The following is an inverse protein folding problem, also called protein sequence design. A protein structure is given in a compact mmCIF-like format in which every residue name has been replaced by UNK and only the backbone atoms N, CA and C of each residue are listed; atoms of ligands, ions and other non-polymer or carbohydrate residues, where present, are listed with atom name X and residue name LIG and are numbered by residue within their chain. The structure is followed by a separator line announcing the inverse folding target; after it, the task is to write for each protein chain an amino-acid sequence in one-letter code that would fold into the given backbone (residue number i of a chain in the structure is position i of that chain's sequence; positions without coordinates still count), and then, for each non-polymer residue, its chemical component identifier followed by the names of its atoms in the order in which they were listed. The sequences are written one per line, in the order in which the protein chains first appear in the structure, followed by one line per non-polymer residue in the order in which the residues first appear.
data_IF_375591072811
#
_entry.id   IF_375591072811
#
_cell.length_a   1.000
_cell.length_b   1.000
_cell.length_c   1.000
_cell.angle_alpha   90.00
_cell.angle_beta   90.00
_cell.angle_gamma   90.00
#
_symmetry.space_group_name_H-M   'P 1'
#
loop_
_entity.id
_entity.type
_entity.pdbx_description
1 polymer ?
#
# COMPACT_ATOMS: atom_id res chain seq x y z
N UNK A 1 82.50 -13.46 31.71
CA UNK A 1 82.75 -14.60 30.79
C UNK A 1 80.65 -15.25 30.91
N UNK A 2 80.16 -14.66 30.18
CA UNK A 2 78.39 -14.56 30.69
C UNK A 2 78.21 -16.48 30.51
N UNK A 3 76.98 -16.56 31.24
CA UNK A 3 76.49 -17.77 31.08
C UNK A 3 75.16 -17.45 30.45
N UNK A 4 74.95 -17.54 29.36
CA UNK A 4 73.47 -18.03 28.98
C UNK A 4 72.81 -19.15 29.15
N UNK A 5 72.00 -19.03 29.93
CA UNK A 5 70.88 -19.64 30.39
C UNK A 5 69.88 -20.64 29.22
N UNK A 6 70.38 -21.58 28.32
CA UNK A 6 69.08 -21.90 27.57
C UNK A 6 68.07 -22.53 27.62
N UNK A 7 66.95 -22.32 28.17
CA UNK A 7 66.25 -23.48 28.87
C UNK A 7 65.40 -23.87 27.41
N UNK A 8 65.59 -25.40 27.31
CA UNK A 8 65.01 -26.46 26.46
C UNK A 8 63.58 -26.18 26.89
N UNK A 9 62.34 -26.25 25.78
CA UNK A 9 61.35 -26.60 25.45
C UNK A 9 61.13 -28.26 25.76
N UNK A 10 60.33 -28.47 26.64
CA UNK A 10 60.22 -29.97 26.56
C UNK A 10 58.78 -30.72 25.43
N UNK A 11 58.91 -31.82 25.27
CA UNK A 11 57.36 -32.37 24.76
C UNK A 11 56.32 -31.74 25.69
N UNK A 12 56.36 -32.22 26.88
CA UNK A 12 55.08 -31.88 27.69
C UNK A 12 54.64 -30.48 27.95
N UNK A 13 55.81 -29.88 27.43
CA UNK A 13 55.27 -28.49 27.81
C UNK A 13 54.96 -28.08 26.18
N UNK A 14 54.82 -28.30 25.46
CA UNK A 14 54.40 -28.16 24.37
C UNK A 14 52.88 -28.82 24.04
N UNK A 15 52.95 -29.94 24.68
CA UNK A 15 51.56 -30.57 24.52
C UNK A 15 50.59 -29.57 25.43
N UNK A 16 51.14 -29.29 26.73
CA UNK A 16 50.20 -28.21 27.62
C UNK A 16 49.76 -26.87 26.83
N UNK A 17 50.64 -26.50 26.08
CA UNK A 17 50.61 -25.13 24.95
C UNK A 17 49.69 -25.03 24.15
N UNK A 18 49.54 -26.79 23.81
CA UNK A 18 48.32 -27.32 22.92
C UNK A 18 47.03 -27.20 23.45
N UNK A 19 47.10 -27.76 24.26
CA UNK A 19 46.00 -27.84 25.04
C UNK A 19 45.25 -26.85 25.54
N UNK A 20 46.03 -26.08 25.73
CA UNK A 20 45.46 -24.46 26.76
C UNK A 20 45.22 -23.73 25.48
N UNK A 21 45.73 -23.87 24.46
CA UNK A 21 45.29 -23.12 23.07
C UNK A 21 44.15 -23.52 22.67
N UNK A 22 43.66 -24.58 22.70
CA UNK A 22 42.42 -25.52 22.21
C UNK A 22 41.51 -24.81 23.20
N UNK A 23 41.52 -25.25 24.23
CA UNK A 23 40.52 -24.36 25.42
C UNK A 23 40.05 -22.92 25.48
N UNK A 24 41.40 -22.37 25.04
CA UNK A 24 41.41 -21.02 24.76
C UNK A 24 40.30 -20.60 23.89
N UNK A 25 40.89 -21.35 22.61
CA UNK A 25 39.68 -21.43 21.21
C UNK A 25 38.31 -21.72 21.31
N UNK A 26 37.97 -22.87 21.94
CA UNK A 26 36.54 -23.32 22.57
C UNK A 26 36.26 -22.20 23.07
N UNK A 27 36.44 -21.58 24.24
CA UNK A 27 35.59 -20.65 25.12
C UNK A 27 35.57 -19.00 24.80
N UNK A 28 36.43 -19.15 23.42
CA UNK A 28 36.33 -17.78 22.63
C UNK A 28 35.15 -18.21 21.66
N UNK A 29 35.00 -19.55 20.81
CA UNK A 29 33.87 -19.85 20.04
C UNK A 29 32.44 -20.33 21.10
N UNK A 30 32.71 -20.55 21.98
CA UNK A 30 31.25 -20.48 22.86
C UNK A 30 30.90 -19.12 23.30
N UNK A 31 31.92 -18.53 23.67
CA UNK A 31 31.14 -16.71 23.47
C UNK A 31 31.22 -16.09 22.22
N UNK A 32 31.62 -16.28 21.19
CA UNK A 32 30.87 -15.75 20.23
C UNK A 32 29.36 -16.52 19.37
N UNK A 33 29.15 -17.78 19.84
CA UNK A 33 27.64 -18.10 19.93
C UNK A 33 26.82 -17.80 20.38
N UNK A 34 27.33 -17.45 21.93
CA UNK A 34 26.51 -17.25 23.11
C UNK A 34 25.61 -15.36 22.79
N UNK A 35 26.73 -14.48 22.09
CA UNK A 35 27.12 -13.42 21.93
C UNK A 35 26.11 -13.24 20.11
N UNK A 36 26.06 -14.04 19.35
CA UNK A 36 25.11 -14.29 17.90
C UNK A 36 24.00 -14.48 18.35
N UNK A 37 23.70 -15.61 19.56
CA UNK A 37 21.76 -16.00 19.45
C UNK A 37 21.62 -14.88 20.32
N UNK A 38 22.32 -14.03 20.80
CA UNK A 38 21.87 -12.61 21.81
C UNK A 38 21.27 -11.67 20.83
N UNK A 39 22.31 -11.72 20.09
CA UNK A 39 21.72 -10.77 18.62
C UNK A 39 21.22 -11.10 17.76
N UNK A 40 20.73 -12.29 17.48
CA UNK A 40 19.39 -12.60 16.68
C UNK A 40 18.62 -12.84 17.60
N UNK A 41 18.65 -12.98 19.24
CA UNK A 41 17.19 -12.55 19.48
C UNK A 41 16.43 -11.06 19.49
N UNK A 42 17.82 -10.09 19.83
CA UNK A 42 17.28 -9.05 19.89
C UNK A 42 16.57 -8.45 18.65
N UNK A 43 17.34 -8.84 17.19
CA UNK A 43 17.20 -8.46 16.16
C UNK A 43 15.61 -9.34 15.77
N UNK A 44 15.42 -10.10 16.30
CA UNK A 44 13.64 -10.70 15.92
C UNK A 44 12.89 -9.83 16.74
N UNK A 45 13.24 -9.22 18.18
CA UNK A 45 12.51 -8.59 19.15
C UNK A 45 12.46 -7.24 18.56
N UNK A 46 13.59 -6.65 17.55
CA UNK A 46 13.52 -5.28 17.24
C UNK A 46 12.54 -5.33 15.67
N UNK A 47 12.52 -6.43 15.05
CA UNK A 47 11.33 -6.96 13.99
C UNK A 47 10.54 -6.74 14.33
N UNK A 48 10.17 -7.10 14.92
CA UNK A 48 8.58 -7.52 16.13
C UNK A 48 7.95 -6.13 16.13
N UNK A 49 8.50 -5.70 16.79
CA UNK A 49 8.66 -4.08 16.99
C UNK A 49 7.97 -3.04 15.76
N UNK A 50 9.07 -3.31 15.25
CA UNK A 50 9.28 -2.63 13.66
C UNK A 50 7.72 -3.17 12.79
N UNK A 51 7.63 -4.56 12.77
CA UNK A 51 6.13 -4.73 11.55
C UNK A 51 5.12 -4.60 12.86
N UNK A 52 5.02 -4.29 14.11
CA UNK A 52 3.46 -4.06 14.38
C UNK A 52 3.85 -2.56 14.74
N UNK A 53 4.49 -1.58 14.76
CA UNK A 53 4.88 0.15 14.57
C UNK A 53 3.80 0.11 12.92
N UNK A 54 4.43 -0.17 12.09
CA UNK A 54 4.13 -0.61 10.06
C UNK A 54 2.28 -0.98 10.37
N UNK A 55 1.78 -1.43 11.19
CA UNK A 55 0.41 -0.97 11.25
C UNK A 55 -0.13 -0.55 11.61
N UNK A 56 0.54 0.23 12.11
CA UNK A 56 -0.22 1.44 12.85
C UNK A 56 -0.38 2.87 12.74
N UNK A 57 1.33 3.26 11.63
CA UNK A 57 1.72 3.89 11.56
C UNK A 57 1.83 4.59 10.39
N UNK A 58 0.52 5.70 9.66
CA UNK A 58 0.54 5.76 8.32
C UNK A 58 1.97 6.35 7.56
N UNK A 59 1.86 6.18 6.47
CA UNK A 59 3.27 6.53 4.89
C UNK A 59 2.75 7.28 3.89
N UNK A 60 3.47 7.86 3.74
CA UNK A 60 3.29 8.05 2.17
C UNK A 60 3.95 7.45 1.16
N UNK A 61 3.40 6.77 0.21
CA UNK A 61 3.72 6.11 -0.78
C UNK A 61 3.73 6.53 -2.12
N UNK A 62 4.40 6.14 -3.44
CA UNK A 62 3.87 6.23 -4.77
C UNK A 62 3.34 5.26 -4.75
N UNK A 63 1.92 4.94 -5.72
CA UNK A 63 1.14 3.75 -5.48
C UNK A 63 -0.29 3.65 -6.55
N UNK A 64 -0.04 3.43 -7.41
CA UNK A 64 -0.91 3.79 -8.77
C UNK A 64 -1.17 4.61 -9.55
N UNK A 65 0.51 4.94 -9.51
CA UNK A 65 0.33 6.66 -10.55
C UNK A 65 0.18 8.10 -9.59
N UNK A 66 -0.01 7.54 -8.61
CA UNK A 66 -0.33 8.96 -7.26
C UNK A 66 0.02 8.50 -6.07
N UNK A 67 0.08 9.77 -5.40
CA UNK A 67 0.50 9.67 -3.55
C UNK A 67 -0.78 8.74 -2.80
N UNK A 68 -0.15 7.71 -2.33
CA UNK A 68 -1.21 7.20 -1.00
C UNK A 68 -0.46 7.50 0.02
N UNK A 69 -1.33 8.03 1.00
CA UNK A 69 -1.14 8.04 2.65
C UNK A 69 -2.33 7.30 3.42
N UNK A 70 -1.37 6.51 3.91
CA UNK A 70 -1.84 5.27 5.14
C UNK A 70 -1.40 4.27 5.41
N UNK A 71 -2.25 3.80 6.00
CA UNK A 71 -0.96 2.36 7.04
C UNK A 71 -0.69 1.35 5.30
N UNK A 72 0.85 1.06 5.47
CA UNK A 72 1.46 0.21 4.33
C UNK A 72 2.30 -0.98 5.12
N UNK A 73 1.96 -1.83 5.12
CA UNK A 73 2.59 -3.57 5.45
C UNK A 73 3.33 -3.93 4.15
N UNK A 74 4.12 -4.68 4.46
CA UNK A 74 5.19 -4.96 3.13
C UNK A 74 5.10 -4.25 1.95
N UNK A 75 5.39 -3.09 1.87
CA UNK A 75 5.35 -2.17 0.57
C UNK A 75 4.22 -1.67 0.35
N UNK A 76 3.10 -2.21 0.75
CA UNK A 76 1.66 -2.05 -0.34
C UNK A 76 0.42 -1.44 1.16
N UNK A 77 -0.15 -0.65 0.15
CA UNK A 77 -1.11 -0.58 1.03
C UNK A 77 -2.24 -1.03 1.96
N UNK A 78 -2.54 -0.61 2.86
CA UNK A 78 -3.41 -1.53 4.06
C UNK A 78 -4.35 -0.66 4.56
N UNK A 79 -5.62 -1.02 5.48
CA UNK A 79 -6.48 -0.72 6.43
C UNK A 79 -6.86 0.67 5.39
N UNK A 80 -7.26 1.72 6.21
CA UNK A 80 -7.66 3.27 5.86
C UNK A 80 -6.48 4.06 5.03
N UNK A 81 -6.75 4.08 4.24
CA UNK A 81 -6.19 5.62 3.21
C UNK A 81 -6.54 6.40 2.11
N UNK A 82 -6.14 7.34 1.52
CA UNK A 82 -6.08 8.30 0.63
C UNK A 82 -5.39 7.62 -0.38
N UNK A 83 -5.67 7.79 -1.94
CA UNK A 83 -4.64 7.95 -3.08
C UNK A 83 -5.10 9.35 -3.57
N UNK A 84 -4.04 10.21 -4.20
CA UNK A 84 -4.23 11.04 -4.41
C UNK A 84 -3.38 11.23 -6.20
N UNK A 85 -3.74 12.10 -6.58
CA UNK A 85 -2.68 12.17 -7.89
C UNK A 85 -1.28 12.71 -7.32
N UNK A 86 -0.43 12.17 -8.15
CA UNK A 86 1.00 12.69 -8.05
C UNK A 86 1.51 14.00 -7.44
N UNK A 87 0.87 15.03 -8.21
CA UNK A 87 1.28 16.33 -7.43
C UNK A 87 0.57 16.63 -6.15
N UNK A 88 -0.29 15.37 -5.63
CA UNK A 88 -0.89 15.69 -4.63
C UNK A 88 -2.58 16.52 -4.37
N UNK A 89 -2.85 17.17 -5.52
CA UNK A 89 -3.78 18.41 -5.72
C UNK A 89 -5.23 17.58 -5.74
N UNK A 90 -5.28 16.43 -6.49
CA UNK A 90 -6.78 15.67 -6.85
C UNK A 90 -7.15 14.56 -5.95
N UNK A 91 -8.34 14.67 -5.36
CA UNK A 91 -8.26 12.92 -4.99
C UNK A 91 -9.02 12.00 -5.92
N UNK A 92 -8.38 10.73 -6.03
CA UNK A 92 -8.87 9.52 -6.71
C UNK A 92 -9.48 8.57 -5.73
N UNK A 93 -9.28 8.18 -4.78
CA UNK A 93 -9.77 7.40 -3.82
C UNK A 93 -9.42 7.74 -2.37
N UNK A 94 -10.62 7.26 -1.49
CA UNK A 94 -10.53 7.80 -0.18
C UNK A 94 -11.20 6.47 0.84
N UNK A 95 -10.40 5.48 1.35
CA UNK A 95 -10.85 4.05 1.78
C UNK A 95 -10.06 2.87 2.36
N UNK A 96 -10.45 2.07 2.59
CA UNK A 96 -9.97 0.93 2.81
C UNK A 96 -9.09 0.02 1.98
N UNK A 97 -8.94 -0.50 1.90
CA UNK A 97 -7.01 -1.13 1.14
C UNK A 97 -7.17 -2.49 1.75
N UNK A 98 -6.89 -3.66 1.18
CA UNK A 98 -6.53 -5.00 1.66
C UNK A 98 -5.44 -5.45 0.33
N UNK A 99 -4.19 -6.09 1.06
CA UNK A 99 -3.46 -6.35 0.13
C UNK A 99 -2.89 -5.83 -1.23
N UNK A 100 -2.86 -4.16 -1.08
CA UNK A 100 -2.94 -3.26 -1.74
C UNK A 100 -4.39 -2.62 -2.98
N UNK A 101 -5.29 -3.60 -2.56
CA UNK A 101 -6.58 -3.40 -3.53
C UNK A 101 -7.72 -2.71 -2.46
N UNK A 102 -8.22 -1.21 -3.53
CA UNK A 102 -9.37 -0.68 -2.55
C UNK A 102 -10.28 -1.72 -2.49
N UNK A 103 -11.02 -1.47 -1.31
CA UNK A 103 -12.06 -2.69 -0.46
C UNK A 103 -12.93 -2.12 0.66
N UNK A 104 -13.71 -2.72 0.53
CA UNK A 104 -14.69 -2.00 1.63
C UNK A 104 -16.09 -1.22 0.87
N UNK A 105 -16.99 -0.28 1.91
CA UNK A 105 -17.31 1.34 1.45
C UNK A 105 -16.75 2.14 1.23
N UNK A 106 -16.33 2.87 -0.07
CA UNK A 106 -15.52 3.58 -0.42
C UNK A 106 -15.94 4.65 -1.49
N UNK A 107 -15.58 5.51 -1.55
CA UNK A 107 -15.75 6.92 -2.55
C UNK A 107 -14.18 6.68 -3.66
N UNK A 108 -14.92 7.23 -4.50
CA UNK A 108 -13.74 7.36 -6.12
C UNK A 108 -14.02 8.29 -6.35
N UNK A 109 -12.96 9.38 -6.76
CA UNK A 109 -12.97 10.67 -7.58
C UNK A 109 -12.13 10.91 -8.87
N UNK A 110 -12.48 11.83 -9.34
CA UNK A 110 -11.87 11.75 -10.71
C UNK A 110 -11.47 13.37 -10.62
N UNK A 111 -10.53 13.83 -11.26
CA UNK A 111 -10.22 15.42 -11.20
C UNK A 111 -10.75 15.71 -13.02
N UNK A 112 -11.68 16.98 -12.96
CA UNK A 112 -11.53 17.51 -14.14
C UNK A 112 -11.93 18.76 -14.38
N UNK A 113 -12.66 19.62 -13.62
CA UNK A 113 -12.75 20.49 -13.00
C UNK A 113 -13.75 20.51 -11.70
N UNK A 114 -12.60 20.41 -10.91
CA UNK A 114 -12.40 19.50 -9.45
C UNK A 114 -12.58 18.16 -9.00
N UNK A 115 -12.18 17.79 -7.87
CA UNK A 115 -12.96 16.19 -7.50
C UNK A 115 -14.00 16.15 -8.13
N UNK A 116 -14.49 15.06 -8.35
CA UNK A 116 -15.83 14.57 -8.78
C UNK A 116 -16.25 13.38 -8.35
N UNK A 117 -17.10 13.49 -7.59
CA UNK A 117 -17.29 12.16 -6.71
C UNK A 117 -18.09 11.15 -8.08
N UNK A 118 -17.65 9.99 -8.54
CA UNK A 118 -18.39 9.71 -9.72
C UNK A 118 -18.57 8.18 -9.32
N UNK A 119 -18.17 7.81 -7.81
CA UNK A 119 -18.60 6.57 -7.28
C UNK A 119 -18.55 6.53 -6.17
N UNK A 120 -19.85 6.00 -5.58
CA UNK A 120 -19.70 5.54 -3.79
C UNK A 120 -20.17 4.36 -3.75
N UNK A 121 -20.05 3.15 -2.79
CA UNK A 121 -20.27 1.76 -2.84
C UNK A 121 -18.65 0.84 -2.33
N UNK A 122 -19.72 -0.59 -2.32
CA UNK A 122 -18.58 -1.63 -2.23
C UNK A 122 -17.66 -1.82 -3.32
N UNK A 123 -16.38 -2.14 -2.74
CA UNK A 123 -14.92 -2.52 -3.64
C UNK A 123 -14.75 -3.63 -3.31
N UNK A 124 -14.57 -4.62 -4.09
CA UNK A 124 -14.01 -5.92 -3.81
C UNK A 124 -12.28 -6.27 -4.99
N UNK A 125 -12.00 -6.92 -4.53
CA UNK A 125 -10.84 -7.00 -4.75
C UNK A 125 -10.13 -6.06 -5.58
N UNK A 126 -10.03 -4.53 -5.42
CA UNK A 126 -10.04 -3.34 -6.22
C UNK A 126 -11.26 -3.15 -7.70
N UNK A 127 -12.10 -3.57 -7.50
CA UNK A 127 -13.59 -3.75 -8.63
C UNK A 127 -14.42 -3.01 -7.37
N UNK A 128 -15.49 -2.27 -8.29
CA UNK A 128 -16.70 -1.88 -7.63
C UNK A 128 -17.50 -3.05 -7.74
N UNK A 129 -18.30 -3.20 -7.02
CA UNK A 129 -19.52 -4.25 -6.40
C UNK A 129 -20.78 -3.67 -6.10
N UNK A 130 -21.27 -3.15 -5.70
CA UNK A 130 -22.28 -2.28 -5.72
C UNK A 130 -21.99 -1.12 -5.05
N UNK A 131 -23.09 0.05 -5.71
CA UNK A 131 -23.07 1.23 -5.20
C UNK A 131 -23.67 2.62 -6.52
N UNK A 132 -23.79 3.88 -5.92
CA UNK A 132 -24.49 4.40 -6.52
C UNK A 132 -22.96 5.34 -7.64
N UNK A 133 -23.24 5.79 -8.64
CA UNK A 133 -22.65 6.53 -9.72
C UNK A 133 -22.96 8.18 -9.71
N UNK A 134 -22.27 8.68 -9.43
CA UNK A 134 -22.55 10.51 -9.53
C UNK A 134 -23.04 10.59 -8.08
N UNK A 135 -23.39 10.67 -7.24
CA UNK A 135 -24.04 9.96 -5.89
C UNK A 135 -24.49 11.78 -5.64
N UNK A 136 -23.58 12.67 -5.86
CA UNK A 136 -23.42 14.37 -5.74
C UNK A 136 -24.58 14.86 -6.77
N UNK A 137 -24.71 13.85 -7.81
CA UNK A 137 -25.83 14.95 -8.70
C UNK A 137 -24.65 15.65 -9.93
N UNK A 138 -23.02 15.13 -9.94
CA UNK A 138 -22.31 16.09 -10.78
C UNK A 138 -21.83 14.83 -11.20
N UNK A 139 -21.56 14.95 -12.41
CA UNK A 139 -20.45 14.42 -13.66
C UNK A 139 -19.53 14.86 -13.82
N UNK A 140 -19.37 16.10 -13.65
CA UNK A 140 -18.44 17.13 -14.26
C UNK A 140 -17.73 18.45 -13.22
N UNK A 141 -18.01 18.21 -12.22
CA UNK A 141 -18.00 19.10 -11.18
C UNK A 141 -17.88 20.98 -11.44
N UNK A 142 -18.09 21.48 -12.42
CA UNK A 142 -18.11 22.68 -12.74
C UNK A 142 -19.66 23.23 -11.74
N UNK A 143 -19.53 23.97 -11.01
CA UNK A 143 -20.79 25.00 -10.12
C UNK A 143 -20.98 26.26 -10.56
N UNK A 144 -21.94 25.87 -10.24
CA UNK A 144 -22.72 27.57 -10.05
C UNK A 144 -22.30 28.40 -9.12
N UNK A 145 -22.68 30.02 -9.11
CA UNK A 145 -22.62 30.45 -8.34
C UNK A 145 -22.86 30.32 -6.77
N UNK A 146 -24.25 29.63 -6.89
CA UNK A 146 -24.80 29.19 -5.45
C UNK A 146 -24.34 27.64 -5.06
N UNK A 147 -23.42 27.50 -5.90
CA UNK A 147 -22.53 26.34 -5.34
C UNK A 147 -23.28 24.62 -5.83
N UNK A 148 -24.73 24.90 -6.60
CA UNK A 148 -24.76 23.58 -7.35
C UNK A 148 -24.37 23.34 -8.25
N UNK A 149 -24.41 22.40 -8.71
CA UNK A 149 -23.54 21.32 -10.17
C UNK A 149 -24.31 22.35 -11.47
N UNK A 150 -23.50 22.51 -12.29
CA UNK A 150 -24.12 23.52 -13.74
C UNK A 150 -24.62 22.09 -14.49
N UNK A 151 -24.12 20.88 -14.84
CA UNK A 151 -24.67 19.35 -15.42
C UNK A 151 -25.44 18.46 -14.41
N UNK A 152 -26.50 19.13 -13.93
CA UNK A 152 -26.46 17.60 -12.97
C UNK A 152 -27.32 16.50 -13.31
N UNK A 153 -26.94 15.59 -13.07
CA UNK A 153 -27.40 14.16 -13.30
C UNK A 153 -28.41 13.50 -12.57
N UNK A 154 -29.13 12.43 -12.53
CA UNK A 154 -29.98 11.38 -11.68
C UNK A 154 -28.72 10.41 -11.02
N UNK A 155 -28.49 10.28 -9.59
CA UNK A 155 -27.41 9.15 -9.27
C UNK A 155 -27.89 7.83 -9.82
N UNK A 156 -27.54 7.30 -10.29
CA UNK A 156 -27.51 5.89 -10.71
C UNK A 156 -26.80 4.81 -9.97
N UNK A 157 -27.82 4.15 -9.27
CA UNK A 157 -27.75 2.70 -8.46
C UNK A 157 -27.26 1.74 -9.35
N UNK A 158 -25.78 0.97 -9.00
CA UNK A 158 -25.70 0.08 -9.85
C UNK A 158 -25.13 -1.07 -8.94
N UNK A 159 -24.72 -2.63 -9.42
CA UNK A 159 -24.34 -3.98 -8.84
C UNK A 159 -23.82 -4.73 -9.76
N UNK A 160 -22.74 -5.24 -9.33
CA UNK A 160 -21.92 -6.54 -10.34
C UNK A 160 -22.78 -7.16 -11.13
N UNK A 161 -23.11 -7.60 -12.16
CA UNK A 161 -24.27 -8.38 -13.07
C UNK A 161 -24.81 -7.27 -13.59
N UNK A 162 -25.36 -6.43 -13.29
CA UNK A 162 -25.99 -5.11 -14.30
C UNK A 162 -25.43 -5.15 -15.17
N UNK A 163 -25.34 -4.84 -16.79
CA UNK A 163 -25.06 -3.84 -17.28
C UNK A 163 -24.89 -2.27 -17.03
N UNK A 164 -24.24 -1.45 -16.88
CA UNK A 164 -23.87 0.02 -16.65
C UNK A 164 -25.11 0.24 -17.73
N UNK A 165 -26.10 1.28 -17.67
CA UNK A 165 -27.04 1.76 -18.38
C UNK A 165 -26.57 3.18 -18.99
N UNK A 166 -27.27 2.96 -20.63
CA UNK A 166 -27.07 3.35 -21.93
C UNK A 166 -27.43 4.73 -21.72
N UNK A 167 -26.95 5.56 -20.66
CA UNK A 167 -27.59 6.88 -20.35
C UNK A 167 -26.45 8.02 -21.23
N UNK A 168 -26.99 9.17 -21.85
CA UNK A 168 -26.54 10.32 -22.24
C UNK A 168 -26.22 10.94 -21.03
N UNK A 169 -25.11 11.71 -20.79
CA UNK A 169 -24.73 12.34 -19.41
C UNK A 169 -25.17 14.10 -19.58
N UNK A 170 -24.96 14.31 -21.24
CA UNK A 170 -25.69 16.04 -21.73
C UNK A 170 -26.36 15.47 -23.00
N UNK A 171 -28.00 15.65 -22.48
CA UNK A 171 -28.70 15.27 -23.69
C UNK A 171 -29.00 16.64 -24.62
N UNK A 172 -29.21 16.89 -25.93
CA UNK A 172 -29.28 15.50 -26.99
C UNK A 172 -27.71 14.95 -27.48
N UNK A 173 -27.06 15.90 -27.02
CA UNK A 173 -25.83 15.56 -27.89
C UNK A 173 -24.62 15.27 -27.27
N UNK A 174 -25.01 14.41 -26.03
CA UNK A 174 -23.67 14.29 -25.11
C UNK A 174 -23.05 13.09 -25.15
N UNK A 175 -21.73 13.14 -24.49
CA UNK A 175 -21.01 11.94 -23.66
C UNK A 175 -21.71 10.90 -23.17
N UNK A 176 -22.10 9.70 -23.62
CA UNK A 176 -22.15 8.80 -23.33
C UNK A 176 -21.73 8.30 -21.93
N UNK A 177 -22.59 7.57 -20.74
CA UNK A 177 -21.63 7.16 -19.46
C UNK A 177 -20.71 6.25 -19.84
N UNK A 178 -20.97 4.81 -20.68
CA UNK A 178 -19.97 3.93 -20.52
C UNK A 178 -18.74 4.53 -21.60
N UNK A 179 -19.32 5.49 -22.42
CA UNK A 179 -17.40 6.10 -23.14
C UNK A 179 -16.95 7.38 -22.19
N UNK A 180 -17.96 8.22 -21.40
CA UNK A 180 -17.27 9.17 -19.83
C UNK A 180 -16.07 7.96 -19.28
N UNK A 181 -16.36 7.16 -18.83
CA UNK A 181 -16.17 6.18 -18.24
C UNK A 181 -14.89 5.32 -18.37
N UNK A 182 -14.94 5.20 -19.63
CA UNK A 182 -13.49 4.19 -20.79
C UNK A 182 -13.08 6.01 -20.88
N UNK A 183 -13.21 6.73 -21.74
CA UNK A 183 -12.33 8.21 -21.99
C UNK A 183 -11.07 8.62 -20.25
N UNK A 184 -12.50 8.43 -19.56
CA UNK A 184 -11.72 8.79 -18.10
C UNK A 184 -10.42 7.75 -17.53
N UNK A 185 -10.31 6.61 -17.87
CA UNK A 185 -10.22 4.83 -17.57
C UNK A 185 -10.35 4.48 -15.83
N UNK A 186 -11.61 5.22 -15.63
CA UNK A 186 -12.36 4.62 -14.50
C UNK A 186 -12.98 3.24 -14.98
N UNK A 187 -13.48 2.95 -16.27
CA UNK A 187 -13.86 1.55 -16.42
C UNK A 187 -13.38 0.28 -16.19
N UNK A 188 -12.07 0.18 -16.01
CA UNK A 188 -10.88 -0.58 -15.62
C UNK A 188 -11.45 -0.68 -14.24
N UNK A 189 -12.19 -0.47 -13.48
CA UNK A 189 -12.70 -0.55 -12.09
C UNK A 189 -14.04 -1.20 -12.24
N UNK A 190 -14.83 -1.58 -13.33
CA UNK A 190 -16.21 -1.97 -13.07
C UNK A 190 -15.36 -3.70 -13.48
N UNK A 191 -16.52 -4.62 -13.70
CA UNK A 191 -16.12 -6.02 -13.90
C UNK A 191 -16.19 -6.23 -15.31
N UNK A 192 -15.37 -7.24 -15.72
CA UNK A 192 -15.69 -7.31 -17.31
C UNK A 192 -17.34 -8.02 -17.79
N UNK A 193 -17.31 -6.75 -18.97
CA UNK A 193 -18.83 -7.51 -19.59
C UNK A 193 -20.14 -6.39 -18.54
N UNK A 194 -19.58 -5.46 -17.54
CA UNK A 194 -20.69 -4.07 -17.17
C UNK A 194 -20.76 -2.96 -17.69
N UNK A 195 -19.38 -2.83 -18.74
CA UNK A 195 -19.91 -1.91 -20.14
C UNK A 195 -20.66 -2.51 -21.43
N UNK A 196 -21.45 -1.14 -22.11
CA UNK A 196 -21.57 -1.58 -23.66
C UNK A 196 -20.00 -1.87 -24.48
N UNK A 197 -20.39 -2.49 -25.79
CA UNK A 197 -19.26 -2.55 -26.65
C UNK A 197 -19.64 -1.67 -27.59
#
# INVERSE_FOLDING_TARGET
MSVTSSSTITAEMLQNIIDDNRRSVNLLLEQYEKRIARLEEELREMRGRQAQNDRITPRTIVYQGGLYHGIVVNGVPEGMGALRSIDGDNKIYAGEWRNGKRHGKEKAYYDYCGDVLWFEGEWREGRAHSGTLFPDADWHGAKNPDGSPQYPVTPIRWQAGQKIPDTSLRPPYGTKLHKWLQDRGVSGYFPAGALWK
#
